data_IF_270809035785
#
_entry.id   IF_270809035785
#
_cell.length_a   1.000
_cell.length_b   1.000
_cell.length_c   1.000
_cell.angle_alpha   90.00
_cell.angle_beta   90.00
_cell.angle_gamma   90.00
#
_symmetry.space_group_name_H-M   'P 1'
#
loop_
_entity.id
_entity.type
_entity.pdbx_description
1 polymer ?
#
# COMPACT_ATOMS: atom_id res chain seq x y z
N UNK A 1 -25.00 14.71 68.29
CA UNK A 1 -24.75 14.00 67.06
C UNK A 1 -24.25 15.01 66.11
N UNK A 2 -22.89 14.76 65.87
CA UNK A 2 -22.61 16.42 65.03
C UNK A 2 -22.87 15.76 63.15
N UNK A 3 -22.94 17.33 62.41
CA UNK A 3 -23.22 16.35 61.21
C UNK A 3 -22.06 17.00 60.59
N UNK A 4 -21.23 17.01 60.89
CA UNK A 4 -19.82 17.66 60.16
C UNK A 4 -19.26 15.95 59.61
N UNK A 5 -18.82 14.92 59.90
CA UNK A 5 -19.18 14.29 59.51
C UNK A 5 -19.23 13.24 58.28
N UNK A 6 -20.51 14.02 57.56
CA UNK A 6 -20.84 13.82 56.62
C UNK A 6 -19.91 14.01 54.72
N UNK A 7 -19.23 15.53 55.13
CA UNK A 7 -18.57 16.16 53.86
C UNK A 7 -17.33 15.80 53.55
N UNK A 8 -16.81 14.89 53.94
CA UNK A 8 -15.25 14.47 53.73
C UNK A 8 -15.16 13.49 53.19
N UNK A 9 -16.49 12.84 52.61
CA UNK A 9 -15.91 11.72 52.21
C UNK A 9 -16.49 12.15 50.51
N UNK A 10 -16.52 13.16 49.99
CA UNK A 10 -16.38 13.47 48.44
C UNK A 10 -15.79 14.13 47.92
N UNK A 11 -14.46 14.63 49.10
CA UNK A 11 -13.34 15.21 48.10
C UNK A 11 -12.17 14.48 47.85
N UNK A 12 -12.58 13.21 48.00
CA UNK A 12 -10.89 11.92 47.43
C UNK A 12 -11.14 11.25 46.44
N UNK A 13 -12.60 11.62 45.48
CA UNK A 13 -12.88 10.73 44.49
C UNK A 13 -12.36 11.66 43.40
N UNK A 14 -11.86 12.72 43.54
CA UNK A 14 -11.58 13.63 42.15
C UNK A 14 -10.66 13.18 40.83
N UNK A 15 -9.41 13.03 42.40
CA UNK A 15 -8.20 12.57 40.85
C UNK A 15 -8.23 11.39 40.26
N UNK A 16 -9.42 10.10 40.82
CA UNK A 16 -9.52 9.13 39.63
C UNK A 16 -10.27 9.23 38.76
N UNK A 17 -10.71 10.62 39.03
CA UNK A 17 -11.61 11.39 36.87
C UNK A 17 -10.57 11.82 36.24
N UNK A 18 -9.10 11.69 36.71
CA UNK A 18 -8.59 12.62 35.37
C UNK A 18 -7.80 11.34 35.44
N UNK A 19 -8.54 10.31 35.01
CA UNK A 19 -7.56 9.05 34.25
C UNK A 19 -7.10 9.67 32.86
N UNK A 20 -5.49 9.44 32.76
CA UNK A 20 -5.39 9.59 31.23
C UNK A 20 -5.80 9.18 30.03
N UNK A 21 -5.97 10.45 29.50
CA UNK A 21 -6.22 10.42 28.18
C UNK A 21 -5.00 11.39 27.87
N UNK A 22 -4.27 10.53 28.05
CA UNK A 22 -3.14 10.34 26.97
C UNK A 22 -2.99 9.96 25.63
N UNK A 23 -3.42 11.01 24.70
CA UNK A 23 -3.67 10.67 23.58
C UNK A 23 -3.34 9.36 22.95
N UNK A 24 -3.72 8.52 22.94
CA UNK A 24 -3.46 7.43 22.09
C UNK A 24 -3.66 7.64 20.58
N UNK A 25 -2.46 8.26 19.68
CA UNK A 25 -2.21 8.09 18.94
C UNK A 25 -2.87 7.09 18.03
N UNK A 26 -4.02 6.83 17.87
CA UNK A 26 -4.80 5.62 17.26
C UNK A 26 -4.84 5.68 15.59
N UNK A 27 -3.51 5.58 15.35
CA UNK A 27 -3.56 5.60 13.65
C UNK A 27 -5.11 4.89 13.23
N UNK A 28 -5.31 5.47 12.40
CA UNK A 28 -6.63 5.03 11.63
C UNK A 28 -6.22 3.77 10.56
N UNK A 29 -4.73 3.31 10.35
CA UNK A 29 -4.40 2.70 9.31
C UNK A 29 -4.06 1.40 10.54
N UNK A 30 -4.17 -0.22 10.28
CA UNK A 30 -3.61 -1.25 10.94
C UNK A 30 -2.20 -1.70 10.37
N UNK A 31 -1.53 -2.27 11.31
CA UNK A 31 -0.39 -2.59 11.40
C UNK A 31 0.34 -2.88 9.64
N UNK A 32 -0.99 -3.74 9.01
CA UNK A 32 -0.81 -4.39 8.13
C UNK A 32 -0.51 -2.88 6.56
N UNK A 33 -1.79 -2.35 6.91
CA UNK A 33 -1.88 -1.23 5.89
C UNK A 33 -0.83 0.01 6.26
N UNK A 34 -0.33 0.15 7.22
CA UNK A 34 0.75 0.85 7.14
C UNK A 34 1.94 0.05 6.51
N UNK A 35 3.00 -1.21 6.87
CA UNK A 35 3.45 -1.98 6.13
C UNK A 35 3.60 -1.86 4.95
N UNK A 36 2.04 -2.33 4.07
CA UNK A 36 2.39 -2.41 2.72
C UNK A 36 1.50 -1.75 1.72
N UNK A 37 0.57 -0.36 2.62
CA UNK A 37 0.28 0.10 1.53
C UNK A 37 0.65 1.44 0.96
N UNK A 38 1.38 2.31 -0.03
CA UNK A 38 2.53 2.54 -0.15
C UNK A 38 2.73 2.67 -2.45
N UNK A 39 3.54 3.28 -2.24
CA UNK A 39 3.86 3.63 -4.08
C UNK A 39 5.01 2.92 -4.66
N UNK A 40 4.93 1.87 -5.56
CA UNK A 40 6.04 0.82 -5.71
C UNK A 40 6.80 1.35 -6.89
N UNK A 41 8.31 1.72 -7.49
CA UNK A 41 7.96 2.27 -8.55
C UNK A 41 9.21 0.94 -9.20
N UNK A 42 9.62 0.35 -10.55
CA UNK A 42 11.03 -0.36 -10.77
C UNK A 42 10.71 -0.71 -12.56
N UNK A 43 10.96 -1.82 -12.63
CA UNK A 43 10.81 -2.53 -13.86
C UNK A 43 10.29 -3.72 -14.30
N UNK A 44 9.59 -3.64 -15.57
CA UNK A 44 8.98 -5.42 -15.70
C UNK A 44 10.14 -5.58 -16.86
N UNK A 45 10.75 -6.67 -17.17
CA UNK A 45 11.01 -7.52 -18.25
C UNK A 45 10.73 -8.25 -18.64
N UNK A 46 10.09 -8.62 -19.96
CA UNK A 46 9.62 -9.47 -20.89
C UNK A 46 9.80 -9.48 -22.31
N UNK A 47 9.34 -10.33 -23.19
CA UNK A 47 9.19 -10.13 -24.80
C UNK A 47 9.44 -9.02 -25.61
N UNK A 48 8.77 -8.22 -25.05
CA UNK A 48 8.87 -6.53 -25.81
C UNK A 48 9.97 -5.47 -25.08
N UNK A 49 10.90 -6.33 -23.91
CA UNK A 49 11.83 -5.25 -23.39
C UNK A 49 11.80 -5.09 -21.97
N UNK A 50 12.36 -3.71 -21.60
CA UNK A 50 12.54 -2.99 -20.06
C UNK A 50 11.17 -2.09 -19.98
N UNK A 51 10.20 -2.10 -19.53
CA UNK A 51 8.72 -1.51 -19.26
C UNK A 51 8.74 -0.81 -17.69
N UNK A 52 9.08 0.32 -17.50
CA UNK A 52 9.18 1.29 -16.19
C UNK A 52 7.24 0.89 -15.77
N UNK A 53 7.32 0.69 -14.50
CA UNK A 53 6.41 0.76 -13.69
C UNK A 53 5.98 1.14 -12.47
N UNK A 54 5.22 2.02 -12.02
CA UNK A 54 4.58 2.67 -10.98
C UNK A 54 3.12 1.63 -10.83
N UNK A 55 2.95 1.46 -9.35
CA UNK A 55 2.02 0.12 -8.44
C UNK A 55 1.84 0.95 -7.44
N UNK A 56 0.50 1.62 -7.14
CA UNK A 56 -0.26 1.84 -5.92
C UNK A 56 -1.08 0.80 -5.30
N UNK A 57 -0.48 0.45 -3.87
CA UNK A 57 -0.95 -0.64 -3.72
C UNK A 57 -1.67 -0.31 -2.46
N UNK A 58 -2.97 -0.70 -2.25
CA UNK A 58 -3.88 -0.26 -0.97
C UNK A 58 -4.43 -1.85 -0.19
N UNK A 59 -4.05 -2.51 0.70
CA UNK A 59 -4.36 -3.90 1.18
C UNK A 59 -5.78 -3.61 2.14
N UNK A 60 -6.83 -4.07 2.18
CA UNK A 60 -7.67 -4.16 2.77
C UNK A 60 -8.55 -5.22 3.69
N UNK A 61 -7.55 -5.00 5.21
CA UNK A 61 -7.80 -6.33 5.99
C UNK A 61 -9.34 -7.21 6.46
N UNK A 62 -9.77 -6.03 6.37
CA UNK A 62 -11.41 -6.46 6.68
C UNK A 62 -11.87 -7.33 5.88
N UNK A 63 -11.94 -7.19 4.04
CA UNK A 63 -12.26 -7.69 3.10
C UNK A 63 -11.31 -8.70 2.73
N UNK A 64 -9.82 -9.03 3.19
CA UNK A 64 -9.31 -9.76 2.56
C UNK A 64 -8.61 -8.98 1.00
N UNK A 65 -8.54 -8.36 0.82
CA UNK A 65 -9.01 -7.81 -0.58
C UNK A 65 -7.82 -7.04 -0.68
N UNK A 66 -7.47 -6.60 -1.83
CA UNK A 66 -6.18 -5.54 -2.58
C UNK A 66 -6.73 -4.81 -3.43
N UNK A 67 -6.54 -3.79 -3.85
CA UNK A 67 -6.72 -2.57 -4.54
C UNK A 67 -5.50 -2.09 -5.00
N UNK A 68 -5.29 -1.39 -6.33
CA UNK A 68 -4.67 -0.15 -6.12
C UNK A 68 -4.89 0.64 -7.88
N UNK A 69 -3.89 0.88 -8.44
CA UNK A 69 -3.21 1.51 -9.94
C UNK A 69 -1.92 0.58 -10.28
N UNK A 70 -1.68 -0.03 -11.29
CA UNK A 70 -0.39 -0.14 -12.21
C UNK A 70 -0.67 0.65 -13.06
N UNK A 71 0.86 1.30 -13.31
CA UNK A 71 0.76 2.48 -14.74
C UNK A 71 1.57 1.92 -14.94
N UNK A 72 1.98 1.60 -16.27
CA UNK A 72 3.09 1.86 -17.36
C UNK A 72 3.48 2.96 -17.36
N UNK A 73 4.66 3.33 -16.74
CA UNK A 73 5.39 4.75 -16.99
C UNK A 73 5.76 5.79 -18.50
N UNK A 74 6.10 4.15 -19.60
CA UNK A 74 6.52 4.71 -20.75
C UNK A 74 5.07 5.14 -21.84
N UNK A 75 4.23 4.39 -21.73
CA UNK A 75 2.97 4.70 -22.40
C UNK A 75 1.97 5.41 -21.77
N UNK A 76 2.15 5.95 -20.23
CA UNK A 76 0.84 6.36 -19.65
C UNK A 76 -0.08 5.81 -19.21
N UNK A 77 -0.30 4.29 -19.62
CA UNK A 77 -1.47 3.53 -19.55
C UNK A 77 -1.17 3.57 -18.13
N UNK A 78 -2.94 3.36 -16.99
CA UNK A 78 -3.41 3.36 -15.96
C UNK A 78 -4.13 1.98 -16.22
N UNK A 79 -4.28 0.98 -15.20
CA UNK A 79 -4.61 -0.19 -14.92
C UNK A 79 -5.03 -0.57 -13.55
N UNK A 80 -6.44 -0.29 -13.45
CA UNK A 80 -6.90 -0.24 -12.01
C UNK A 80 -6.34 -2.33 -11.96
N UNK A 81 -6.15 -2.39 -10.56
CA UNK A 81 -5.77 -3.57 -9.88
C UNK A 81 -7.01 -3.85 -8.51
N UNK A 82 -7.49 -5.11 -8.59
CA UNK A 82 -8.12 -5.51 -7.57
C UNK A 82 -8.13 -6.93 -7.50
N UNK A 83 -7.71 -7.85 -5.90
CA UNK A 83 -7.82 -9.03 -5.63
C UNK A 83 -8.05 -9.28 -4.65
N UNK A 84 -6.81 -10.57 -3.92
CA UNK A 84 -6.64 -10.65 -2.62
C UNK A 84 -5.58 -11.04 -2.59
N UNK A 85 -5.20 -11.42 -1.30
CA UNK A 85 -3.78 -10.69 -0.74
C UNK A 85 -3.88 -12.73 0.54
N UNK A 86 -2.56 -12.89 1.05
CA UNK A 86 -2.44 -13.96 1.70
C UNK A 86 -1.02 -13.43 2.17
N UNK A 87 -1.03 -13.10 3.85
CA UNK A 87 0.07 -12.71 4.56
C UNK A 87 0.47 -14.12 5.43
N UNK A 88 1.78 -13.91 5.27
CA UNK A 88 2.58 -14.89 6.13
C UNK A 88 3.80 -14.32 6.70
N UNK A 89 3.74 -13.74 8.07
CA UNK A 89 4.82 -13.08 8.63
C UNK A 89 4.90 -11.35 7.85
N UNK A 90 5.72 -11.36 7.58
CA UNK A 90 6.12 -10.14 6.82
C UNK A 90 6.36 -10.16 5.39
N UNK A 91 6.11 -11.13 4.96
CA UNK A 91 5.29 -11.43 3.51
C UNK A 91 4.17 -10.96 2.92
N UNK A 92 4.01 -10.55 1.88
CA UNK A 92 2.45 -10.09 1.50
C UNK A 92 2.36 -10.41 -0.13
N UNK A 93 1.68 -11.89 -0.20
CA UNK A 93 1.49 -12.76 -1.83
C UNK A 93 0.39 -11.64 -1.70
N UNK A 94 0.53 -11.45 -3.69
CA UNK A 94 -0.69 -11.00 -3.78
C UNK A 94 -1.47 -11.91 -4.81
N UNK A 95 -2.62 -12.41 -5.23
CA UNK A 95 -3.66 -12.74 -6.78
C UNK A 95 -4.29 -11.63 -7.01
N UNK A 96 -4.10 -11.18 -8.10
CA UNK A 96 -4.69 -9.45 -8.74
C UNK A 96 -5.04 -9.93 -10.25
N UNK A 97 -6.29 -9.08 -10.82
CA UNK A 97 -6.59 -8.33 -11.96
C UNK A 97 -6.32 -7.44 -11.82
N UNK A 98 -6.18 -6.77 -13.63
CA UNK A 98 -5.55 -5.81 -13.80
C UNK A 98 -6.82 -5.55 -14.76
N UNK A 99 -7.54 -4.23 -14.48
CA UNK A 99 -8.60 -3.95 -15.77
C UNK A 99 -8.54 -2.20 -16.24
N UNK A 100 -8.74 -2.07 -17.35
CA UNK A 100 -8.75 -1.04 -18.28
C UNK A 100 -10.47 -0.31 -18.27
N UNK A 101 -10.43 1.07 -18.11
CA UNK A 101 -11.78 1.73 -18.08
C UNK A 101 -12.54 0.53 -17.35
N UNK A 102 -12.66 0.66 -16.08
CA UNK A 102 -13.50 -0.36 -15.11
C UNK A 102 -14.14 -1.73 -15.43
N UNK A 103 -14.04 -2.16 -16.47
CA UNK A 103 -14.22 -3.67 -16.90
C UNK A 103 -13.32 -4.33 -18.21
N UNK A 104 -12.38 -3.71 -18.85
CA UNK A 104 -11.82 -4.40 -19.55
C UNK A 104 -10.94 -5.09 -19.33
N UNK A 105 -10.65 -6.40 -19.08
CA UNK A 105 -9.15 -7.48 -18.26
C UNK A 105 -8.33 -7.11 -18.88
N UNK A 106 -7.45 -6.45 -18.65
CA UNK A 106 -6.45 -6.54 -19.44
C UNK A 106 -4.95 -6.77 -18.72
N UNK A 107 -5.37 -8.14 -17.88
CA UNK A 107 -3.94 -8.81 -17.14
C UNK A 107 -3.90 -9.30 -15.88
N UNK A 108 -3.27 -9.82 -15.12
CA UNK A 108 -2.99 -10.86 -14.14
C UNK A 108 -1.87 -9.88 -13.19
N UNK A 109 -1.32 -9.48 -12.41
CA UNK A 109 -0.62 -9.22 -11.46
C UNK A 109 -0.28 -10.46 -9.97
N UNK A 110 0.48 -10.90 -9.96
CA UNK A 110 0.55 -12.26 -9.27
C UNK A 110 2.27 -12.04 -9.06
N UNK A 111 2.50 -12.09 -7.16
CA UNK A 111 3.83 -11.62 -6.54
C UNK A 111 3.69 -11.54 -5.03
N UNK A 112 4.70 -11.61 -4.63
CA UNK A 112 4.73 -10.73 -3.28
C UNK A 112 5.50 -9.38 -3.06
N UNK A 113 5.23 -9.21 -2.02
CA UNK A 113 5.92 -7.75 -1.41
C UNK A 113 6.49 -8.12 0.41
N UNK A 114 7.37 -8.13 -0.15
CA UNK A 114 8.85 -8.28 1.19
C UNK A 114 9.65 -7.19 1.12
N UNK A 115 10.37 -6.90 1.93
CA UNK A 115 11.22 -5.86 2.70
C UNK A 115 11.06 -4.72 2.06
N UNK A 116 9.92 -4.24 1.64
CA UNK A 116 9.25 -2.71 0.80
C UNK A 116 9.75 -3.04 -1.25
N UNK A 117 10.04 -4.16 -1.24
CA UNK A 117 10.31 -4.68 -2.47
C UNK A 117 8.85 -5.69 -3.10
N UNK A 118 8.35 -5.26 -4.13
CA UNK A 118 7.00 -6.28 -4.92
C UNK A 118 7.71 -6.84 -6.23
N UNK A 119 7.91 -8.56 -6.12
CA UNK A 119 8.71 -9.20 -6.86
C UNK A 119 7.45 -10.33 -7.06
N UNK A 120 7.38 -10.10 -8.73
CA UNK A 120 6.10 -11.39 -9.37
C UNK A 120 6.30 -11.15 -11.02
N UNK A 121 5.04 -11.55 -11.49
CA UNK A 121 4.80 -11.69 -13.14
C UNK A 121 3.27 -10.85 -13.08
N UNK A 122 4.02 -9.83 -14.33
CA UNK A 122 2.54 -9.17 -14.94
C UNK A 122 2.54 -10.38 -16.22
N UNK A 123 0.88 -10.90 -16.25
CA UNK A 123 0.72 -11.44 -17.67
C UNK A 123 -0.58 -10.67 -18.14
N UNK A 124 -0.25 -9.95 -19.61
CA UNK A 124 -0.86 -9.39 -20.26
C UNK A 124 -2.03 -10.08 -20.78
N UNK A 125 -3.06 -9.92 -21.01
CA UNK A 125 -4.11 -10.33 -21.66
C UNK A 125 -4.50 -9.45 -22.74
N UNK A 126 -4.58 -10.02 -23.85
CA UNK A 126 -5.23 -9.30 -25.14
C UNK A 126 -6.05 -10.15 -26.07
N UNK A 127 -7.30 -9.67 -26.56
CA UNK A 127 -8.30 -10.32 -27.35
C UNK A 127 -8.85 -11.46 -26.51
N UNK A 128 -8.90 -11.53 -25.17
CA UNK A 128 -8.80 -12.68 -24.34
C UNK A 128 -8.01 -13.88 -24.15
N UNK A 129 -6.61 -13.20 -24.79
CA UNK A 129 -5.82 -15.05 -24.20
C UNK A 129 -4.18 -14.40 -23.45
N UNK A 130 -3.61 -14.64 -22.99
CA UNK A 130 -2.66 -14.50 -22.43
C UNK A 130 -1.45 -14.33 -23.30
N UNK A 131 -1.14 -12.94 -23.66
CA UNK A 131 -0.32 -13.33 -24.79
C UNK A 131 1.41 -12.85 -23.88
N UNK A 132 1.35 -11.82 -23.18
CA UNK A 132 3.28 -11.75 -23.06
C UNK A 132 2.88 -11.46 -21.01
N UNK A 133 3.90 -12.57 -20.80
CA UNK A 133 4.87 -12.18 -19.43
C UNK A 133 5.79 -11.53 -19.18
N UNK A 134 5.71 -10.36 -18.17
CA UNK A 134 6.83 -9.66 -17.45
C UNK A 134 7.14 -10.44 -16.34
N UNK A 135 8.49 -9.92 -15.98
CA UNK A 135 8.96 -10.72 -14.65
C UNK A 135 9.14 -8.92 -14.24
N UNK A 136 8.68 -8.67 -12.53
CA UNK A 136 8.21 -7.38 -12.49
C UNK A 136 8.41 -6.96 -11.40
N UNK A 137 9.99 -6.14 -11.27
CA UNK A 137 10.34 -5.48 -9.23
C UNK A 137 10.19 -4.39 -9.34
N UNK A 138 9.38 -3.93 -8.45
CA UNK A 138 9.38 -2.52 -7.79
C UNK A 138 9.76 -2.40 -6.55
N UNK A 139 10.38 -1.26 -6.34
CA UNK A 139 10.91 -0.73 -5.02
C UNK A 139 9.97 0.55 -4.26
N UNK A 140 9.91 0.12 -3.10
CA UNK A 140 8.59 1.66 -2.57
C UNK A 140 9.33 2.42 -2.32
N UNK A 141 8.50 3.46 -2.45
CA UNK A 141 8.82 4.73 -2.96
C UNK A 141 8.95 5.31 -1.61
N UNK A 142 10.01 5.47 -0.76
CA UNK A 142 9.68 6.24 0.20
C UNK A 142 9.61 7.69 -0.36
N UNK A 143 9.11 8.55 0.40
CA UNK A 143 9.14 10.00 0.40
C UNK A 143 10.60 10.70 0.49
N UNK A 144 11.37 10.36 0.88
CA UNK A 144 12.48 10.74 1.14
C UNK A 144 13.36 10.98 -0.34
N UNK A 145 13.06 10.07 -1.18
CA UNK A 145 13.57 9.71 -2.13
C UNK A 145 13.14 10.60 -3.72
N UNK A 146 11.69 11.82 -3.39
CA UNK A 146 11.18 12.35 -4.69
C UNK A 146 11.80 13.26 -4.54
N UNK A 147 12.38 13.92 -3.72
CA UNK A 147 12.87 15.44 -3.39
C UNK A 147 14.72 15.72 -3.96
N UNK A 148 15.03 14.18 -4.83
CA UNK A 148 16.44 13.93 -4.74
C UNK A 148 16.68 14.10 -6.64
N UNK A 149 15.61 13.91 -7.42
CA UNK A 149 15.65 13.43 -8.47
C UNK A 149 15.63 14.73 -9.70
N UNK A 150 15.00 15.74 -9.09
CA UNK A 150 14.82 17.26 -9.94
C UNK A 150 16.03 18.61 -9.81
N UNK A 151 16.85 17.71 -8.78
CA UNK A 151 18.10 18.84 -8.69
C UNK A 151 19.35 18.18 -9.70
N UNK A 152 19.29 17.37 -10.17
CA UNK A 152 20.14 16.68 -11.14
C UNK A 152 20.14 16.78 -12.85
N UNK A 153 19.25 17.58 -13.36
CA UNK A 153 18.50 18.28 -14.37
C UNK A 153 19.14 19.98 -14.53
N UNK A 154 19.72 20.62 -13.09
CA UNK A 154 19.67 21.61 -13.63
C UNK A 154 21.55 21.95 -13.08
N UNK A 155 22.59 22.08 -14.20
CA UNK A 155 23.43 22.38 -13.96
C UNK A 155 24.60 20.71 -14.96
N UNK A 156 25.23 21.83 -15.55
CA UNK A 156 25.89 22.99 -16.59
C UNK A 156 25.74 22.81 -17.72
N UNK A 157 26.85 23.56 -18.81
CA UNK A 157 26.65 25.05 -18.44
C UNK A 157 26.36 26.38 -19.69
#
# INVERSE_FOLDING_TARGET
MSPLLRRASLALLLPALTGCAIGAYISPLSPLERQFNGTYEGIGVGPTGRVPYRLVLAVQPRGQGVSGVLTNLENRKAYALSGSFEQKGDTLTLDTSLFEQGNQHRGNLRGEVREGEFSGQLRTVLFGKELLSYRVTLGRVSSEGAAGRETSSQRLP
#
